data_IF_978965663535
#
_entry.id   IF_978965663535
#
_cell.length_a   1.000
_cell.length_b   1.000
_cell.length_c   1.000
_cell.angle_alpha   90.00
_cell.angle_beta   90.00
_cell.angle_gamma   90.00
#
_symmetry.space_group_name_H-M   'P 1'
#
loop_
_entity.id
_entity.type
_entity.pdbx_description
1 polymer ?
#
# COMPACT_ATOMS: atom_id res chain seq x y z
N UNK A 1 13.25 7.98 15.55
CA UNK A 1 13.50 6.21 15.84
C UNK A 1 12.34 6.07 14.35
N UNK A 2 12.62 5.09 13.67
CA UNK A 2 12.05 4.71 12.09
C UNK A 2 10.64 4.77 12.44
N UNK A 3 9.52 5.40 11.83
CA UNK A 3 7.96 5.53 11.86
C UNK A 3 7.43 4.77 10.36
N UNK A 4 8.17 4.59 9.37
CA UNK A 4 7.69 3.92 8.13
C UNK A 4 7.79 2.64 8.26
N UNK A 5 7.04 1.27 8.01
CA UNK A 5 6.94 0.00 8.53
C UNK A 5 6.67 -0.41 6.95
N UNK A 6 7.37 -1.16 6.18
CA UNK A 6 7.15 -1.78 4.83
C UNK A 6 7.43 -3.28 5.36
N UNK A 7 6.41 -3.84 4.83
CA UNK A 7 6.10 -5.08 4.63
C UNK A 7 6.48 -5.55 3.09
N UNK A 8 7.20 -6.60 2.84
CA UNK A 8 7.64 -7.39 1.05
C UNK A 8 7.33 -8.34 1.61
N UNK A 9 7.76 -9.09 0.34
CA UNK A 9 7.67 -10.50 -0.02
C UNK A 9 6.84 -11.08 -1.50
N UNK A 10 6.90 -12.36 -1.47
CA UNK A 10 6.65 -12.47 -3.15
C UNK A 10 5.12 -12.61 -3.40
N UNK A 11 4.42 -12.24 -4.38
CA UNK A 11 3.19 -12.40 -4.75
C UNK A 11 2.14 -13.71 -3.98
N UNK A 12 1.60 -13.56 -3.27
CA UNK A 12 0.52 -14.44 -2.61
C UNK A 12 0.97 -15.08 -1.37
N UNK A 13 2.62 -14.57 -0.65
CA UNK A 13 2.40 -14.82 0.69
C UNK A 13 2.22 -14.16 1.72
N UNK A 14 0.85 -13.58 1.64
CA UNK A 14 0.23 -12.94 2.76
C UNK A 14 0.55 -11.77 3.39
N UNK A 15 0.78 -11.07 2.48
CA UNK A 15 1.43 -9.39 2.78
C UNK A 15 -0.02 -8.39 3.39
N UNK A 16 -0.82 -9.14 2.41
CA UNK A 16 -2.53 -7.96 2.53
C UNK A 16 -2.88 -8.64 3.77
N UNK A 17 -3.44 -9.95 4.01
CA UNK A 17 -4.01 -10.77 5.08
C UNK A 17 -2.72 -10.22 6.80
N UNK A 18 -1.64 -10.17 6.74
CA UNK A 18 -0.82 -9.82 7.56
C UNK A 18 -1.70 -8.16 8.20
N UNK A 19 -1.23 -7.44 6.95
CA UNK A 19 -1.95 -6.06 7.21
C UNK A 19 -3.03 -5.97 7.84
N UNK A 20 -4.26 -6.69 7.42
CA UNK A 20 -5.57 -6.87 8.03
C UNK A 20 -5.74 -7.41 9.44
N UNK A 21 -4.56 -8.27 9.64
CA UNK A 21 -5.00 -8.91 10.93
C UNK A 21 -3.92 -7.36 11.87
N UNK A 22 -2.78 -7.01 11.32
CA UNK A 22 -2.21 -5.84 12.85
C UNK A 22 -3.46 -4.96 12.64
N UNK A 23 -4.37 -4.56 11.66
CA UNK A 23 -5.32 -3.42 11.62
C UNK A 23 -6.37 -3.49 12.58
N UNK A 24 -6.58 -4.90 13.10
CA UNK A 24 -7.82 -6.03 13.69
C UNK A 24 -7.07 -5.72 15.14
N UNK A 25 -5.86 -5.48 15.64
CA UNK A 25 -5.30 -5.31 16.41
C UNK A 25 -4.74 -4.21 17.12
N UNK A 26 -4.90 -2.90 16.54
CA UNK A 26 -4.94 -1.93 16.88
C UNK A 26 -6.17 -1.25 17.22
N UNK A 27 -6.05 -0.55 18.10
CA UNK A 27 -6.98 0.62 18.65
C UNK A 27 -6.83 2.29 18.60
N UNK A 28 -6.62 2.07 16.98
CA UNK A 28 -5.92 3.87 16.58
C UNK A 28 -7.09 4.18 15.26
N UNK A 29 -7.35 5.26 14.88
CA UNK A 29 -7.75 5.69 13.49
C UNK A 29 -6.81 5.10 12.52
N UNK A 30 -7.37 4.75 11.85
CA UNK A 30 -6.76 4.16 10.18
C UNK A 30 -7.03 4.98 9.13
N UNK A 31 -6.50 5.25 8.26
CA UNK A 31 -6.61 6.54 6.92
C UNK A 31 -5.55 5.64 6.14
N UNK A 32 -6.03 6.24 5.01
CA UNK A 32 -5.24 5.82 4.01
C UNK A 32 -6.23 4.68 2.89
N UNK A 33 -5.26 4.29 1.77
CA UNK A 33 -6.02 3.01 1.01
C UNK A 33 -5.43 1.97 0.95
N UNK A 34 -6.43 0.41 0.21
CA UNK A 34 -5.94 -0.07 -0.51
C UNK A 34 -6.34 -0.93 -1.79
N UNK A 35 -5.52 -1.81 -1.68
CA UNK A 35 -6.13 -2.41 -3.42
C UNK A 35 -6.84 -3.87 -2.85
N UNK A 36 -7.54 -4.36 -3.96
CA UNK A 36 -8.00 -5.50 -4.03
C UNK A 36 -7.93 -6.25 -5.74
N UNK A 37 -8.21 -7.10 -6.05
CA UNK A 37 -8.51 -8.13 -6.90
C UNK A 37 -9.66 -8.31 -7.55
N UNK A 38 -10.06 -7.37 -8.46
CA UNK A 38 -11.38 -8.10 -9.58
C UNK A 38 -11.03 -9.49 -10.46
N UNK A 39 -12.07 -9.87 -10.01
CA UNK A 39 -12.43 -11.50 -10.38
C UNK A 39 -13.61 -11.46 -11.39
N UNK A 40 -13.99 -11.97 -12.34
CA UNK A 40 -14.85 -12.74 -13.34
C UNK A 40 -14.51 -14.18 -13.09
N UNK A 41 -15.53 -15.27 -12.68
CA UNK A 41 -15.64 -16.59 -12.78
C UNK A 41 -14.08 -17.41 -12.59
N UNK A 42 -13.63 -16.66 -11.58
CA UNK A 42 -12.62 -17.01 -10.83
C UNK A 42 -11.58 -16.34 -11.13
N UNK A 43 -11.38 -16.06 -12.18
CA UNK A 43 -9.98 -15.62 -12.75
C UNK A 43 -9.74 -14.40 -12.39
N UNK A 44 -8.42 -13.28 -12.35
CA UNK A 44 -8.13 -11.94 -11.98
C UNK A 44 -8.50 -11.41 -13.72
N UNK A 45 -9.10 -10.42 -13.24
CA UNK A 45 -9.51 -9.56 -14.27
C UNK A 45 -8.67 -8.08 -14.42
N UNK A 46 -8.47 -7.41 -12.95
CA UNK A 46 -8.26 -6.23 -13.06
C UNK A 46 -7.77 -5.51 -10.91
N UNK A 47 -7.91 -5.07 -10.77
CA UNK A 47 -8.03 -4.00 -9.78
C UNK A 47 -8.49 -3.22 -9.10
N UNK A 48 -9.14 -2.90 -8.31
CA UNK A 48 -9.54 -1.83 -7.28
C UNK A 48 -8.59 -1.34 -6.24
N UNK A 49 -8.85 0.62 -6.36
CA UNK A 49 -8.30 1.03 -5.54
C UNK A 49 -9.39 1.49 -4.50
N UNK A 50 -9.55 1.61 -2.98
CA UNK A 50 -10.33 1.68 -2.29
C UNK A 50 -10.08 2.16 -1.21
N UNK A 51 -10.54 3.42 -0.66
CA UNK A 51 -10.13 4.28 0.86
C UNK A 51 -10.01 3.84 1.78
N UNK A 52 -10.11 3.79 3.36
CA UNK A 52 -11.06 3.32 4.46
C UNK A 52 -12.33 3.98 4.56
N UNK A 53 -12.52 5.25 3.92
CA UNK A 53 -14.16 5.77 4.25
C UNK A 53 -14.75 4.90 2.80
N UNK A 54 -14.58 3.89 1.92
CA UNK A 54 -15.18 3.10 0.94
C UNK A 54 -15.40 3.50 -0.18
N UNK A 55 -14.66 4.92 -0.75
CA UNK A 55 -14.80 5.70 -2.00
C UNK A 55 -13.68 4.35 -2.66
N UNK A 56 -13.91 3.88 -4.16
CA UNK A 56 -13.84 3.03 -4.79
C UNK A 56 -13.62 3.26 -6.34
N UNK A 57 -12.48 3.15 -6.66
CA UNK A 57 -12.15 3.34 -8.31
C UNK A 57 -11.70 1.65 -8.76
N UNK A 58 -11.71 1.51 -10.14
CA UNK A 58 -11.08 0.19 -10.46
C UNK A 58 -9.34 0.70 -11.10
N UNK A 59 -8.45 0.20 -10.31
CA UNK A 59 -7.39 1.13 -11.05
C UNK A 59 -6.87 0.55 -12.19
N UNK A 60 -7.00 -0.77 -12.66
CA UNK A 60 -6.03 -1.30 -13.64
C UNK A 60 -6.83 -2.54 -14.00
N UNK A 61 -7.32 -2.78 -15.21
CA UNK A 61 -8.13 -4.00 -15.95
C UNK A 61 -7.79 -4.59 -17.50
N UNK A 62 -8.01 -5.67 -17.00
CA UNK A 62 -7.49 -6.23 -18.92
C UNK A 62 -8.32 -5.42 -19.84
N UNK A 63 -9.25 -5.18 -19.78
CA UNK A 63 -10.47 -4.56 -20.62
C UNK A 63 -9.88 -3.02 -20.92
N UNK A 64 -9.30 -2.02 -20.20
CA UNK A 64 -8.75 -1.12 -20.45
C UNK A 64 -7.74 -0.79 -21.64
N UNK A 65 -8.49 0.40 -22.52
CA UNK A 65 -7.64 0.84 -23.90
C UNK A 65 -6.58 1.81 -23.08
N UNK A 66 -6.36 1.84 -21.99
CA UNK A 66 -4.83 3.02 -21.54
C UNK A 66 -3.95 2.61 -21.76
N UNK A 67 -3.22 3.30 -22.71
CA UNK A 67 -1.50 3.37 -22.92
C UNK A 67 -0.62 2.98 -21.59
N UNK A 68 -1.10 3.02 -20.66
CA UNK A 68 -0.43 2.84 -19.54
C UNK A 68 -0.68 1.29 -19.13
N UNK A 69 0.52 0.55 -19.54
CA UNK A 69 0.22 -0.74 -18.88
C UNK A 69 1.36 -1.35 -18.03
N UNK A 70 0.54 -2.60 -17.14
CA UNK A 70 1.29 -3.38 -16.49
C UNK A 70 1.60 -4.74 -16.49
N UNK A 71 1.96 -5.30 -17.88
CA UNK A 71 1.65 -6.96 -18.06
C UNK A 71 0.04 -6.58 -18.82
N UNK A 72 -0.80 -7.19 -18.19
CA UNK A 72 -1.91 -7.20 -19.22
C UNK A 72 -2.66 -6.31 -18.82
N UNK A 73 -3.25 -5.76 -17.84
CA UNK A 73 -3.52 -4.90 -17.38
C UNK A 73 -3.05 -3.08 -17.55
N UNK A 74 -4.27 -2.70 -18.33
CA UNK A 74 -4.50 -0.82 -18.61
C UNK A 74 -4.54 -0.51 -16.96
N UNK A 75 -3.88 0.51 -17.27
CA UNK A 75 -3.38 1.22 -15.81
C UNK A 75 -4.26 2.48 -15.96
N UNK A 76 -5.35 2.62 -14.76
CA UNK A 76 -5.76 4.11 -14.52
C UNK A 76 -5.34 5.32 -13.44
N UNK A 77 -4.82 6.14 -14.53
CA UNK A 77 -4.18 7.16 -13.19
C UNK A 77 -5.31 8.06 -12.69
N UNK A 78 -6.33 8.46 -13.22
CA UNK A 78 -7.20 9.01 -12.35
C UNK A 78 -7.91 8.21 -11.38
N UNK A 79 -7.71 7.20 -11.29
CA UNK A 79 -8.27 6.29 -10.03
C UNK A 79 -7.01 6.21 -8.86
N UNK A 80 -5.74 6.73 -9.16
CA UNK A 80 -4.63 6.79 -8.69
C UNK A 80 -4.69 8.51 -7.99
N UNK A 81 -5.09 9.49 -8.94
CA UNK A 81 -5.13 10.57 -8.88
C UNK A 81 -6.80 10.93 -7.87
N UNK A 82 -7.53 10.54 -7.94
CA UNK A 82 -9.03 11.40 -7.35
C UNK A 82 -9.17 10.16 -5.92
N UNK A 83 -8.50 8.64 -5.85
CA UNK A 83 -9.11 8.17 -5.00
C UNK A 83 -7.72 8.25 -3.68
N UNK A 84 -6.55 7.75 -4.42
CA UNK A 84 -5.18 7.82 -3.84
C UNK A 84 -4.87 8.95 -2.68
N UNK A 85 -4.70 10.41 -3.78
CA UNK A 85 -4.08 11.11 -3.29
C UNK A 85 -4.92 11.97 -2.44
N UNK A 86 -6.53 12.14 -2.40
CA UNK A 86 -7.18 12.92 -1.05
C UNK A 86 -7.30 11.83 -0.30
N UNK A 87 -7.14 10.27 -0.34
CA UNK A 87 -7.13 9.64 1.26
C UNK A 87 -5.28 9.12 1.70
N UNK A 88 -4.71 9.60 1.28
CA UNK A 88 -3.32 10.02 2.09
C UNK A 88 -3.68 11.33 2.71
N UNK A 89 -4.13 12.59 1.89
CA UNK A 89 -3.98 13.77 2.57
C UNK A 89 -4.63 13.89 3.92
N UNK A 90 -6.00 12.92 3.70
CA UNK A 90 -7.26 12.90 4.64
C UNK A 90 -6.60 12.16 6.10
N UNK A 91 -5.42 11.13 5.51
CA UNK A 91 -5.10 10.15 6.64
C UNK A 91 -4.08 10.88 7.30
N UNK A 92 -2.85 12.03 6.62
CA UNK A 92 -2.17 12.84 7.34
C UNK A 92 -2.53 13.73 8.06
N UNK A 93 -3.52 14.11 7.63
CA UNK A 93 -4.52 14.79 8.50
C UNK A 93 -5.12 14.71 10.10
N UNK A 94 -5.86 13.28 9.87
CA UNK A 94 -6.59 12.93 10.57
C UNK A 94 -6.68 11.79 11.09
N UNK A 95 -5.94 10.44 10.87
CA UNK A 95 -5.38 9.19 11.02
C UNK A 95 -4.41 9.29 11.97
N UNK A 96 -4.32 8.55 12.86
CA UNK A 96 -3.08 8.11 13.67
C UNK A 96 -1.72 7.09 13.15
N UNK A 97 -2.27 6.29 12.06
CA UNK A 97 -1.98 5.18 11.31
C UNK A 97 -2.57 5.37 9.76
N UNK A 98 -1.18 5.59 9.03
CA UNK A 98 -1.38 5.82 7.37
C UNK A 98 -1.01 4.43 7.14
N UNK A 99 -2.57 3.81 6.41
CA UNK A 99 -2.12 2.50 5.60
C UNK A 99 -2.07 2.29 4.05
N UNK A 100 -1.39 1.65 3.77
CA UNK A 100 -1.14 1.97 2.11
C UNK A 100 -0.72 0.20 1.66
N UNK A 101 -1.57 -0.16 0.86
CA UNK A 101 -1.68 -2.01 0.54
C UNK A 101 -1.98 -1.46 -0.76
N UNK A 102 -1.35 -1.58 -1.84
CA UNK A 102 -0.09 -2.01 -2.36
C UNK A 102 1.14 -1.18 -3.01
N UNK A 103 1.90 -0.94 -2.31
CA UNK A 103 3.06 -0.03 -3.23
C UNK A 103 4.01 -0.80 -4.62
N UNK A 104 3.64 -0.14 -5.63
CA UNK A 104 4.24 -1.07 -6.97
C UNK A 104 4.35 -0.18 -7.99
N UNK A 105 4.51 -0.79 -9.13
CA UNK A 105 4.99 -0.27 -10.65
C UNK A 105 3.82 0.70 -10.93
N UNK A 106 2.87 0.51 -11.24
CA UNK A 106 1.47 0.61 -11.81
C UNK A 106 1.20 2.48 -10.75
N UNK A 107 2.01 3.13 -9.44
CA UNK A 107 1.81 4.11 -9.38
C UNK A 107 2.72 4.84 -9.97
N UNK A 108 4.21 4.45 -10.66
CA UNK A 108 5.18 5.32 -11.64
C UNK A 108 4.25 5.88 -12.42
N UNK A 109 3.20 5.72 -12.78
CA UNK A 109 2.48 6.43 -13.93
C UNK A 109 2.02 8.00 -13.89
N UNK A 110 1.65 8.20 -12.50
CA UNK A 110 1.11 9.09 -11.74
C UNK A 110 2.30 9.99 -11.10
N UNK A 111 2.92 10.88 -11.69
CA UNK A 111 4.14 11.67 -10.90
C UNK A 111 3.80 12.70 -9.46
N UNK A 112 2.24 12.82 -9.93
CA UNK A 112 1.50 13.37 -8.58
C UNK A 112 1.05 11.74 -7.53
N UNK A 113 1.25 11.37 -8.32
CA UNK A 113 0.86 10.15 -6.86
C UNK A 113 2.06 9.59 -6.13
N UNK A 114 3.31 9.73 -7.21
CA UNK A 114 4.46 9.49 -6.29
C UNK A 114 5.23 10.59 -5.97
N UNK A 115 5.07 12.18 -6.34
CA UNK A 115 4.87 13.03 -5.10
C UNK A 115 4.31 13.13 -3.73
N UNK A 116 2.87 12.41 -3.56
CA UNK A 116 2.15 12.28 -2.18
C UNK A 116 2.63 11.02 -1.60
N UNK A 117 2.94 10.17 -2.07
CA UNK A 117 3.56 9.03 -1.94
C UNK A 117 4.98 9.27 -0.66
N UNK A 118 5.63 10.12 -1.49
CA UNK A 118 7.27 10.92 -0.58
C UNK A 118 6.95 12.09 0.49
N UNK A 119 5.38 12.53 0.51
CA UNK A 119 5.24 13.43 1.33
C UNK A 119 4.64 12.99 2.92
N UNK A 120 3.51 11.55 2.22
CA UNK A 120 3.46 10.64 3.49
C UNK A 120 4.90 10.30 4.21
N UNK A 121 5.54 9.31 3.41
CA UNK A 121 6.80 9.09 3.95
C UNK A 121 7.79 10.20 4.90
N UNK A 122 7.52 11.63 4.31
CA UNK A 122 7.99 12.73 5.47
C UNK A 122 7.38 12.88 6.33
N UNK A 123 6.09 12.62 6.30
CA UNK A 123 5.23 13.39 7.64
C UNK A 123 5.53 12.50 8.99
N UNK A 124 4.83 13.65 9.59
CA UNK A 124 5.19 12.84 11.41
C UNK A 124 4.25 11.57 11.42
N UNK A 125 3.67 11.32 10.76
CA UNK A 125 2.34 10.39 10.68
C UNK A 125 3.33 8.89 10.47
N UNK A 126 2.93 7.54 11.31
CA UNK A 126 3.63 6.63 11.35
C UNK A 126 2.60 5.67 9.97
N UNK A 127 3.41 4.91 9.41
CA UNK A 127 3.23 4.87 7.95
C UNK A 127 3.38 3.00 8.09
N UNK A 128 2.32 1.70 7.75
CA UNK A 128 2.60 0.79 7.29
C UNK A 128 1.76 0.70 6.17
N UNK A 129 2.92 0.39 5.48
CA UNK A 129 2.83 0.07 3.80
C UNK A 129 2.88 -1.52 3.40
N UNK A 130 2.64 -2.07 2.51
CA UNK A 130 2.85 -3.15 1.33
C UNK A 130 3.65 -2.95 0.13
N UNK A 131 4.97 -3.41 -0.01
CA UNK A 131 5.89 -3.09 -0.84
C UNK A 131 6.11 -3.88 -2.14
N UNK A 132 6.18 -4.09 -2.83
CA UNK A 132 6.53 -5.07 -4.06
C UNK A 132 7.78 -5.33 -3.93
N UNK A 133 8.26 -6.79 -4.06
CA UNK A 133 9.29 -7.95 -4.07
C UNK A 133 10.40 -7.51 -5.02
N UNK A 134 10.17 -7.34 -5.75
CA UNK A 134 10.56 -7.00 -7.40
C UNK A 134 10.67 -5.36 -7.04
N UNK A 135 11.74 -4.86 -7.11
CA UNK A 135 11.72 -3.06 -7.18
C UNK A 135 11.62 -3.01 -8.84
N UNK A 136 10.83 -1.69 -8.87
CA UNK A 136 11.04 -0.45 -9.50
C UNK A 136 12.19 0.50 -9.07
N UNK A 137 12.01 1.69 -9.71
CA UNK A 137 12.86 3.18 -9.06
C UNK A 137 12.42 3.39 -7.96
N UNK A 138 10.62 3.82 -7.50
CA UNK A 138 9.98 3.96 -6.83
C UNK A 138 10.12 3.20 -5.80
N UNK A 139 9.98 1.91 -5.70
CA UNK A 139 10.09 1.01 -4.90
C UNK A 139 11.49 1.00 -3.97
N UNK A 140 12.57 1.03 -4.89
CA UNK A 140 14.11 0.83 -4.57
C UNK A 140 14.39 2.15 -3.89
N UNK A 141 14.06 3.48 -4.39
CA UNK A 141 13.47 5.08 -3.41
C UNK A 141 13.34 4.42 -1.62
N UNK A 142 12.11 4.25 -1.82
CA UNK A 142 11.35 3.86 -0.51
C UNK A 142 12.22 3.15 0.71
N UNK A 143 12.34 2.07 -0.41
CA UNK A 143 13.35 1.02 0.77
C UNK A 143 14.71 1.74 0.96
N UNK A 144 15.17 2.21 0.72
CA UNK A 144 16.27 3.00 0.69
C UNK A 144 17.01 3.92 1.50
N UNK A 145 15.18 4.78 1.92
CA UNK A 145 15.22 5.84 3.61
C UNK A 145 15.63 5.06 4.66
N UNK A 146 16.15 5.91 5.27
CA UNK A 146 16.84 5.86 7.01
C UNK A 146 15.82 5.82 8.02
N UNK A 147 14.93 6.23 7.59
CA UNK A 147 13.37 6.18 8.75
C UNK A 147 12.15 4.80 8.08
N UNK A 148 13.06 4.15 7.39
CA UNK A 148 12.12 2.73 6.72
C UNK A 148 12.76 1.66 7.77
N UNK A 149 11.43 0.86 8.40
CA UNK A 149 12.12 -0.66 8.53
C UNK A 149 11.37 -1.63 8.14
N UNK A 150 12.05 -2.49 7.10
CA UNK A 150 11.46 -3.83 6.41
C UNK A 150 11.27 -4.47 6.93
N UNK A 151 9.73 -5.66 6.66
CA UNK A 151 9.45 -6.75 7.24
C UNK A 151 9.60 -7.94 5.92
N UNK A 152 10.20 -8.76 5.34
CA UNK A 152 9.87 -9.66 4.68
C UNK A 152 9.16 -10.44 5.17
N UNK A 153 8.05 -10.88 4.87
CA UNK A 153 7.33 -12.02 4.64
C UNK A 153 7.59 -13.15 4.10
N UNK A 154 7.78 -14.18 4.57
CA UNK A 154 7.99 -15.66 4.01
C UNK A 154 7.13 -16.68 4.71
N UNK A 155 6.69 -18.05 3.84
CA UNK A 155 5.80 -18.88 4.77
C UNK A 155 6.23 -19.03 5.73
N UNK A 156 7.21 -19.00 6.15
CA UNK A 156 8.33 -19.72 7.51
C UNK A 156 7.59 -18.58 8.61
N UNK A 157 7.71 -17.36 8.64
CA UNK A 157 7.53 -16.49 9.42
C UNK A 157 5.62 -15.46 9.53
N UNK A 158 5.09 -15.74 8.44
CA UNK A 158 4.00 -15.40 8.33
C UNK A 158 3.09 -15.19 9.55
N UNK A 159 3.21 -15.89 10.29
CA UNK A 159 1.90 -16.24 11.13
C UNK A 159 2.67 -15.92 12.10
N UNK A 160 3.97 -15.58 12.62
CA UNK A 160 4.48 -14.97 14.01
C UNK A 160 4.91 -13.43 13.31
N UNK A 161 5.28 -13.10 12.44
CA UNK A 161 5.89 -11.74 11.98
C UNK A 161 5.06 -10.33 12.63
N UNK A 162 3.37 -10.66 12.81
CA UNK A 162 2.42 -9.92 12.95
C UNK A 162 2.75 -9.25 14.21
N UNK A 163 3.29 -9.77 15.76
CA UNK A 163 3.38 -9.19 16.90
C UNK A 163 4.32 -8.54 16.61
N UNK A 164 5.41 -8.38 16.01
CA UNK A 164 6.59 -7.63 15.90
C UNK A 164 6.52 -6.60 15.10
N UNK A 165 5.31 -6.45 14.34
CA UNK A 165 5.17 -5.10 13.49
C UNK A 165 4.46 -4.15 14.63
N UNK A 166 3.51 -5.06 14.82
CA UNK A 166 2.26 -4.43 15.93
C UNK A 166 3.24 -3.93 16.89
N UNK A 167 3.64 -4.18 17.32
CA UNK A 167 4.88 -3.94 18.51
C UNK A 167 5.58 -2.48 18.06
N UNK A 168 6.50 -2.41 16.79
CA UNK A 168 6.91 -1.20 16.76
C UNK A 168 6.20 -0.49 16.30
N UNK A 169 4.49 -0.43 15.91
CA UNK A 169 3.37 0.10 15.64
C UNK A 169 3.51 1.33 16.99
N UNK A 170 2.91 0.16 17.44
CA UNK A 170 2.68 0.79 18.79
C UNK A 170 3.67 1.63 19.82
N UNK A 171 4.85 1.41 19.52
CA UNK A 171 6.12 2.81 19.50
C UNK A 171 5.84 4.32 18.98
N UNK A 172 4.97 3.63 17.95
CA UNK A 172 5.07 5.19 17.20
C UNK A 172 3.46 6.08 17.46
N UNK A 173 2.53 5.41 17.76
CA UNK A 173 1.45 5.91 18.63
C UNK A 173 1.48 6.81 19.91
#
# INVERSE_FOLDING_TARGET
MPKNMLITGYPGVGKTTLVNKIIKQLSCKIGGFYTHEMRENGRRTGFYITDFDGNRMVMASEKSNSPYRVNKYGVNINAFEKIGIPAMERAMKNADLIVIDEIGRMEMFSPKFCNMLRTVFDSEKPLLATIKKIDCELTKELKQRKDVIIFEVTANNRDSISDEVTKKIGFCL
#
